data_IF_129654316328
#
_entry.id   IF_129654316328
#
_cell.length_a   1.000
_cell.length_b   1.000
_cell.length_c   1.000
_cell.angle_alpha   90.00
_cell.angle_beta   90.00
_cell.angle_gamma   90.00
#
_symmetry.space_group_name_H-M   'P 1'
#
loop_
_entity.id
_entity.type
_entity.pdbx_description
1 polymer ?
#
# COMPACT_ATOMS: atom_id res chain seq x y z
N UNK A 1 -3.37 -4.00 -5.86
CA UNK A 1 -1.45 -4.45 -5.08
C UNK A 1 -1.29 -5.62 -5.97
N UNK A 2 -1.28 -5.36 -7.26
CA UNK A 2 -0.49 -6.06 -8.10
C UNK A 2 -1.14 -5.65 -9.14
N UNK A 3 -1.83 -6.54 -9.73
CA UNK A 3 -2.41 -5.99 -11.07
C UNK A 3 -3.50 -7.14 -12.14
N UNK A 4 -3.41 -7.21 -13.37
CA UNK A 4 -4.02 -8.51 -13.95
C UNK A 4 -3.16 -8.30 -15.35
N UNK A 5 -2.92 -9.68 -15.80
CA UNK A 5 -2.66 -10.89 -15.34
C UNK A 5 -1.54 -10.58 -13.69
N UNK A 6 -2.10 -11.42 -12.41
CA UNK A 6 -1.02 -11.10 -11.28
C UNK A 6 0.22 -11.06 -11.34
N UNK A 7 0.62 -12.26 -11.87
CA UNK A 7 2.49 -12.24 -11.69
C UNK A 7 3.08 -11.47 -12.76
N UNK A 8 2.67 -11.28 -13.58
CA UNK A 8 3.05 -10.23 -14.95
C UNK A 8 2.90 -9.16 -14.06
N UNK A 9 1.86 -8.30 -13.32
CA UNK A 9 1.90 -7.32 -12.51
C UNK A 9 3.01 -7.23 -11.46
N UNK A 10 3.06 -8.30 -10.88
CA UNK A 10 3.75 -8.34 -9.15
C UNK A 10 5.19 -8.35 -10.68
N UNK A 11 5.75 -8.61 -11.09
CA UNK A 11 7.08 -8.46 -11.98
C UNK A 11 7.18 -6.84 -11.93
N UNK A 12 6.53 -6.87 -13.13
CA UNK A 12 6.42 -4.82 -13.50
C UNK A 12 6.95 -4.44 -12.46
N UNK A 13 5.88 -4.21 -11.39
CA UNK A 13 6.10 -3.64 -9.77
C UNK A 13 7.21 -3.62 -9.84
N UNK A 14 7.64 -4.75 -9.48
CA UNK A 14 8.97 -5.04 -8.68
C UNK A 14 10.58 -4.42 -9.75
N UNK A 15 10.52 -4.77 -10.52
CA UNK A 15 11.30 -4.09 -12.00
C UNK A 15 11.36 -2.47 -11.55
N UNK A 16 9.75 -2.01 -11.60
CA UNK A 16 10.11 0.22 -11.41
C UNK A 16 10.22 0.28 -9.81
N UNK A 17 9.92 -0.59 -8.62
CA UNK A 17 10.12 0.06 -7.57
C UNK A 17 11.08 -0.16 -6.80
N UNK A 18 11.86 -0.93 -7.51
CA UNK A 18 13.58 -1.19 -6.90
C UNK A 18 13.74 -1.30 -5.83
N UNK A 19 12.54 -1.54 -4.71
CA UNK A 19 12.50 -1.84 -3.34
C UNK A 19 11.50 -3.08 -2.83
N UNK A 20 11.52 -3.03 -1.41
CA UNK A 20 10.53 -4.54 -1.05
C UNK A 20 9.48 -3.47 -0.39
N UNK A 21 8.31 -3.73 -0.79
CA UNK A 21 6.93 -3.51 -0.17
C UNK A 21 6.47 -3.30 1.13
N UNK A 22 7.64 -4.56 2.13
CA UNK A 22 7.24 -4.61 3.15
C UNK A 22 6.13 -5.11 3.66
N UNK A 23 5.48 -4.14 4.58
CA UNK A 23 4.06 -4.77 4.71
C UNK A 23 3.12 -4.64 3.68
N UNK A 24 3.28 -3.03 3.34
CA UNK A 24 2.41 -2.71 2.01
C UNK A 24 1.56 -3.83 0.83
N UNK A 25 0.53 -3.57 0.71
CA UNK A 25 -0.12 -5.11 0.03
C UNK A 25 0.12 -5.96 0.56
N UNK A 26 0.37 -6.30 1.93
CA UNK A 26 0.72 -7.50 2.36
C UNK A 26 -1.01 -7.88 3.36
N UNK A 27 -1.34 -8.49 3.84
CA UNK A 27 -2.72 -8.68 5.19
C UNK A 27 -1.82 -8.50 6.59
N UNK A 28 -3.50 -7.82 7.26
CA UNK A 28 -2.99 -7.70 8.73
C UNK A 28 -3.81 -8.37 9.69
N UNK A 29 -4.04 -8.81 10.40
CA UNK A 29 -5.46 -10.07 10.72
C UNK A 29 -4.83 -11.09 11.74
N UNK A 30 -5.49 -12.25 12.09
CA UNK A 30 -5.20 -13.05 13.01
C UNK A 30 -6.04 -14.18 12.20
N UNK A 31 -5.54 -15.46 13.10
CA UNK A 31 -5.73 -16.89 12.56
C UNK A 31 -6.29 -17.13 14.70
N UNK A 32 -7.23 -17.57 14.43
CA UNK A 32 -7.38 -18.00 16.41
C UNK A 32 -6.84 -19.71 16.18
N UNK A 33 -7.41 -20.00 17.40
CA UNK A 33 -7.55 -21.45 17.97
C UNK A 33 -8.44 -22.22 17.46
N UNK A 34 -9.79 -21.87 16.92
CA UNK A 34 -10.99 -22.26 16.18
C UNK A 34 -10.43 -22.56 14.81
N UNK A 35 -9.29 -21.95 14.06
CA UNK A 35 -8.98 -22.16 12.63
C UNK A 35 -9.66 -21.04 12.07
N UNK A 36 -10.62 -20.09 13.15
CA UNK A 36 -10.93 -18.91 11.76
C UNK A 36 -9.79 -17.83 11.31
N UNK A 37 -10.16 -17.06 10.18
CA UNK A 37 -9.20 -15.87 10.09
C UNK A 37 -10.09 -14.89 9.43
N UNK A 38 -9.41 -13.87 10.10
CA UNK A 38 -9.68 -12.52 9.42
C UNK A 38 -8.57 -11.28 9.48
N UNK A 39 -8.74 -11.28 7.89
CA UNK A 39 -7.48 -9.96 7.47
C UNK A 39 -7.89 -9.18 6.84
N UNK A 40 -7.75 -7.80 7.09
CA UNK A 40 -7.59 -6.43 6.29
C UNK A 40 -6.16 -6.50 5.41
N UNK A 41 -6.50 -5.89 3.91
CA UNK A 41 -5.57 -5.53 3.02
C UNK A 41 -4.48 -4.40 3.80
N UNK A 42 -3.29 -4.83 3.93
CA UNK A 42 -2.60 -3.98 4.05
C UNK A 42 -2.02 -2.57 3.62
N UNK A 43 -3.06 -1.35 3.53
CA UNK A 43 -3.05 0.03 2.78
C UNK A 43 -3.60 1.06 4.03
N UNK A 44 -3.79 2.35 3.38
CA UNK A 44 -4.13 3.57 4.56
C UNK A 44 -3.57 3.17 5.84
N UNK A 45 -2.08 2.49 6.01
CA UNK A 45 -1.36 2.64 7.35
C UNK A 45 -0.29 2.92 7.29
N UNK A 46 0.45 3.40 8.33
CA UNK A 46 1.63 3.82 8.47
C UNK A 46 2.53 2.52 8.88
N UNK A 47 3.43 2.61 9.05
CA UNK A 47 4.71 1.84 10.30
C UNK A 47 5.86 2.20 10.80
N UNK A 48 6.32 1.57 11.85
CA UNK A 48 7.68 2.58 11.72
C UNK A 48 9.05 1.59 12.06
N UNK A 49 10.29 2.16 11.58
CA UNK A 49 11.28 0.87 11.17
C UNK A 49 12.43 1.80 11.32
N UNK A 50 13.63 1.54 11.91
CA UNK A 50 14.45 2.56 12.29
C UNK A 50 14.53 3.27 12.71
N UNK A 51 13.70 4.15 13.64
CA UNK A 51 13.51 5.67 13.50
C UNK A 51 12.68 6.81 12.66
N UNK A 52 11.93 6.05 11.87
CA UNK A 52 11.58 6.55 10.70
C UNK A 52 10.05 5.42 10.30
N UNK A 53 8.92 6.94 10.06
CA UNK A 53 7.45 6.20 9.60
C UNK A 53 7.50 6.09 8.23
N UNK A 54 7.23 5.42 7.66
CA UNK A 54 6.79 4.76 5.90
C UNK A 54 5.05 5.01 6.15
N UNK A 55 4.70 5.79 4.73
CA UNK A 55 3.40 5.74 4.35
C UNK A 55 3.44 5.58 3.31
N UNK A 56 2.97 4.06 2.76
CA UNK A 56 2.77 3.89 1.50
C UNK A 56 1.25 3.95 0.80
N UNK A 57 1.50 4.53 -0.48
CA UNK A 57 0.04 4.84 -1.45
C UNK A 57 0.48 4.31 -2.74
N UNK A 58 -0.96 4.18 -3.22
CA UNK A 58 -0.56 4.19 -5.05
C UNK A 58 -2.26 3.77 -5.67
N UNK A 59 -1.89 4.02 -7.32
CA UNK A 59 -2.76 3.58 -8.05
C UNK A 59 -3.14 2.71 -8.89
N UNK A 60 -4.11 2.41 -9.36
CA UNK A 60 -4.62 1.28 -10.47
C UNK A 60 -3.97 2.26 -11.98
N UNK A 61 -3.68 1.33 -12.59
CA UNK A 61 -3.20 1.99 -13.72
C UNK A 61 -3.71 0.94 -15.05
N UNK A 62 -4.56 1.65 -15.78
CA UNK A 62 -5.43 1.13 -17.02
C UNK A 62 -4.74 1.59 -18.25
N UNK A 63 -5.47 1.65 -19.52
CA UNK A 63 -4.70 2.00 -20.08
C UNK A 63 -4.88 3.26 -20.78
N UNK A 64 -6.43 4.28 -20.22
CA UNK A 64 -6.47 5.23 -20.28
C UNK A 64 -6.18 6.33 -18.96
N UNK A 65 -5.05 5.79 -18.09
CA UNK A 65 -5.20 6.33 -16.92
C UNK A 65 -4.26 7.80 -17.51
N UNK A 66 -4.36 8.90 -16.58
CA UNK A 66 -3.87 10.13 -16.85
C UNK A 66 -2.56 10.41 -15.98
N UNK A 67 -1.05 10.18 -16.27
CA UNK A 67 -0.21 10.55 -14.67
C UNK A 67 -0.37 10.98 -13.83
N UNK A 68 -1.26 12.41 -14.38
CA UNK A 68 -0.86 13.73 -12.88
C UNK A 68 -2.22 13.35 -12.58
N UNK A 69 -3.15 12.73 -12.88
CA UNK A 69 -4.02 12.52 -12.10
C UNK A 69 -4.12 11.22 -10.95
N UNK A 70 -3.06 10.41 -11.77
CA UNK A 70 -2.94 9.09 -10.59
C UNK A 70 -2.12 9.38 -9.28
N UNK A 71 -1.56 10.20 -10.16
CA UNK A 71 0.07 10.59 -8.64
C UNK A 71 -1.07 11.21 -7.80
N UNK A 72 -1.85 12.24 -7.96
CA UNK A 72 -2.47 13.16 -7.21
C UNK A 72 -3.30 12.19 -6.22
N UNK A 73 -3.85 11.18 -7.20
CA UNK A 73 -5.02 10.28 -6.21
C UNK A 73 -3.80 9.26 -5.09
N UNK A 74 -2.88 9.37 -5.04
CA UNK A 74 -1.59 8.54 -4.33
C UNK A 74 -1.38 9.63 -3.38
N UNK A 75 -1.49 10.91 -3.40
CA UNK A 75 -1.07 11.49 -2.72
C UNK A 75 -2.27 11.82 -1.61
N UNK A 76 -3.66 12.09 -2.58
CA UNK A 76 -4.53 11.94 -1.09
C UNK A 76 -5.39 10.92 -0.58
N UNK A 77 -5.01 9.79 -1.11
CA UNK A 77 -4.78 8.00 -0.57
C UNK A 77 -3.76 8.50 0.84
N UNK A 78 -2.62 8.87 0.70
CA UNK A 78 -1.70 8.73 1.82
C UNK A 78 -1.96 9.84 2.35
N UNK A 79 -2.68 11.22 1.70
CA UNK A 79 -2.75 12.34 3.16
C UNK A 79 -3.70 12.09 4.43
N UNK A 80 -4.60 11.41 4.28
CA UNK A 80 -5.60 10.65 5.41
C UNK A 80 -3.87 10.20 6.56
N UNK A 81 -3.38 9.39 6.50
CA UNK A 81 -2.43 8.79 7.28
C UNK A 81 -1.62 9.69 7.29
N UNK A 82 -1.22 10.82 6.96
CA UNK A 82 0.26 11.71 7.15
C UNK A 82 -0.73 12.73 7.95
N UNK A 83 -2.13 12.96 7.95
CA UNK A 83 -2.69 14.11 8.82
C UNK A 83 -2.68 13.08 9.94
N UNK A 84 -3.41 12.58 10.15
CA UNK A 84 -3.41 11.74 11.26
C UNK A 84 -2.24 11.43 12.09
N UNK A 85 -1.10 10.75 11.42
CA UNK A 85 0.25 11.37 12.23
C UNK A 85 0.81 12.91 13.00
N UNK A 86 0.18 14.00 12.27
CA UNK A 86 0.66 15.28 12.22
C UNK A 86 -0.34 16.02 13.43
N UNK A 87 -1.54 15.22 13.73
CA UNK A 87 -2.51 15.60 14.53
C UNK A 87 -2.43 14.94 15.92
N UNK A 88 -1.35 13.55 15.96
CA UNK A 88 -1.20 13.03 17.37
C UNK A 88 0.61 13.31 17.45
N UNK A 89 1.20 14.64 16.95
CA UNK A 89 2.20 14.94 17.57
C UNK A 89 1.97 16.23 18.48
#
# INVERSE_FOLDING_TARGET
>A
LSGAPKIRACEIINELENNKRGIYGGAVGYIDFSGNLDTAIAIRLCFKKNGRVFVRSGAGIVADSVPEKEFEECINKAKAVVEALKAAE
#
